data_IF_583744495933
#
_entry.id   IF_583744495933
#
_cell.length_a   1.000
_cell.length_b   1.000
_cell.length_c   1.000
_cell.angle_alpha   90.00
_cell.angle_beta   90.00
_cell.angle_gamma   90.00
#
_symmetry.space_group_name_H-M   'P 1'
#
loop_
_entity.id
_entity.type
_entity.pdbx_description
1 polymer ?
#
# COMPACT_ATOMS: atom_id res chain seq x y z
N UNK A 1 -4.60 -8.21 -37.45
CA UNK A 1 -5.69 -9.39 -36.80
C UNK A 1 -5.44 -10.75 -37.14
N UNK A 2 -5.71 -11.51 -36.28
CA UNK A 2 -5.52 -13.35 -36.55
C UNK A 2 -6.05 -13.38 -38.14
N UNK A 3 -5.46 -13.45 -38.63
CA UNK A 3 -6.14 -14.36 -39.94
C UNK A 3 -6.36 -15.99 -39.99
N UNK A 4 -7.16 -16.07 -38.84
CA UNK A 4 -7.78 -17.87 -38.69
C UNK A 4 -9.46 -17.56 -38.47
N UNK A 5 -9.74 -18.58 -39.38
CA UNK A 5 -11.27 -18.97 -39.17
C UNK A 5 -12.48 -18.79 -38.12
N UNK A 6 -13.05 -17.70 -37.94
CA UNK A 6 -14.41 -18.05 -37.36
C UNK A 6 -14.15 -18.06 -35.84
N UNK A 7 -13.19 -17.91 -34.96
CA UNK A 7 -13.23 -18.29 -33.61
C UNK A 7 -14.73 -17.31 -32.76
N UNK A 8 -15.47 -17.47 -32.35
CA UNK A 8 -15.85 -16.50 -31.37
C UNK A 8 -15.01 -16.35 -30.29
N UNK A 9 -15.17 -14.85 -29.98
CA UNK A 9 -14.66 -14.60 -29.04
C UNK A 9 -15.07 -14.04 -27.91
N UNK A 10 -14.85 -14.34 -26.31
CA UNK A 10 -15.58 -13.59 -25.38
C UNK A 10 -14.77 -12.73 -24.33
N UNK A 11 -15.81 -11.88 -24.62
CA UNK A 11 -15.25 -10.48 -23.74
C UNK A 11 -15.27 -11.10 -22.17
N UNK A 12 -13.89 -10.88 -22.08
CA UNK A 12 -13.73 -11.28 -20.63
C UNK A 12 -13.94 -10.04 -19.41
N UNK A 13 -13.13 -9.92 -17.73
CA UNK A 13 -12.94 -9.38 -17.24
C UNK A 13 -11.59 -9.10 -17.34
N UNK A 14 -10.98 -7.61 -17.34
CA UNK A 14 -9.48 -7.42 -17.56
C UNK A 14 -8.71 -7.95 -16.40
N UNK A 15 -9.42 -8.24 -15.50
CA UNK A 15 -8.56 -9.70 -14.19
C UNK A 15 -8.19 -10.47 -14.49
N UNK A 16 -8.92 -11.54 -15.35
CA UNK A 16 -8.95 -12.97 -15.82
C UNK A 16 -7.73 -13.07 -15.95
N UNK A 17 -7.10 -12.59 -17.42
CA UNK A 17 -5.90 -13.11 -17.55
C UNK A 17 -5.01 -13.09 -16.41
N UNK A 18 -4.53 -11.68 -15.63
CA UNK A 18 -3.84 -12.15 -14.40
C UNK A 18 -4.17 -13.13 -13.64
N UNK A 19 -5.54 -13.51 -13.04
CA UNK A 19 -5.87 -14.25 -12.08
C UNK A 19 -5.78 -15.57 -12.59
N UNK A 20 -5.65 -15.96 -13.82
CA UNK A 20 -5.49 -17.24 -14.50
C UNK A 20 -4.61 -17.83 -15.22
N UNK A 21 -3.68 -16.97 -15.38
CA UNK A 21 -2.37 -17.30 -15.98
C UNK A 21 -1.20 -16.96 -15.62
N UNK A 22 -1.15 -15.76 -14.36
CA UNK A 22 -0.19 -15.20 -13.61
C UNK A 22 0.24 -13.91 -14.73
N UNK A 23 -0.07 -13.88 -15.82
CA UNK A 23 0.46 -12.43 -16.84
C UNK A 23 0.32 -11.32 -16.31
N UNK A 24 1.27 -10.31 -16.56
CA UNK A 24 0.99 -9.24 -15.81
C UNK A 24 0.43 -8.20 -17.43
N UNK A 25 -0.81 -7.68 -17.12
CA UNK A 25 -1.66 -7.52 -18.03
C UNK A 25 -1.97 -5.54 -17.49
N UNK A 26 -0.83 -4.97 -17.46
CA UNK A 26 -0.97 -3.66 -17.14
C UNK A 26 -1.33 -3.23 -16.07
N UNK A 27 -1.50 -1.87 -15.67
CA UNK A 27 -2.23 -1.14 -14.29
C UNK A 27 -3.32 -0.31 -14.71
N UNK A 28 -4.04 -0.03 -13.75
CA UNK A 28 -5.16 1.19 -14.26
C UNK A 28 -4.79 2.15 -12.93
N UNK A 29 -5.19 3.64 -13.56
CA UNK A 29 -5.12 4.82 -13.40
C UNK A 29 -6.01 5.02 -12.03
N UNK A 30 -5.34 5.60 -10.91
CA UNK A 30 -6.78 6.27 -10.12
C UNK A 30 -6.56 7.36 -9.49
N UNK A 31 -7.15 8.72 -10.06
CA UNK A 31 -6.83 9.88 -9.33
C UNK A 31 -7.54 10.01 -7.56
N UNK A 32 -6.70 10.48 -7.07
CA UNK A 32 -7.39 10.78 -5.74
C UNK A 32 -6.81 12.08 -5.12
N UNK A 33 -8.03 13.07 -4.42
CA UNK A 33 -8.19 14.22 -4.38
C UNK A 33 -7.43 14.77 -3.19
N UNK A 34 -6.93 13.57 -2.39
CA UNK A 34 -6.50 13.37 -0.85
C UNK A 34 -5.81 12.43 -0.71
N UNK A 35 -5.02 12.48 0.42
CA UNK A 35 -3.85 11.02 1.02
C UNK A 35 -4.90 10.34 1.52
N UNK A 36 -6.42 10.84 2.13
CA UNK A 36 -7.66 9.86 2.80
C UNK A 36 -8.40 8.96 2.01
N UNK A 37 -8.30 10.02 0.23
CA UNK A 37 -9.05 8.55 -0.81
C UNK A 37 -8.48 7.93 -1.38
N UNK A 38 -7.47 8.29 -0.99
CA UNK A 38 -6.33 6.99 -1.53
C UNK A 38 -7.10 5.43 -1.00
N UNK A 39 -6.71 5.75 0.77
CA UNK A 39 -7.91 4.86 1.23
C UNK A 39 -9.01 4.13 1.10
N UNK A 40 -9.48 5.29 1.35
CA UNK A 40 -11.53 4.96 1.32
C UNK A 40 -12.02 4.81 0.31
N UNK A 41 -11.79 5.42 -1.42
CA UNK A 41 -12.36 5.32 -2.63
C UNK A 41 -10.93 4.09 -3.15
N UNK A 42 -10.89 2.94 -2.59
CA UNK A 42 -10.36 1.88 -2.58
C UNK A 42 -10.95 0.89 -3.71
N UNK A 43 -10.61 0.65 -4.61
CA UNK A 43 -11.25 -0.40 -5.49
C UNK A 43 -11.77 -2.08 -5.23
N UNK A 44 -11.15 -2.21 -4.28
CA UNK A 44 -10.95 -3.42 -3.73
C UNK A 44 -12.08 -3.27 -2.16
N UNK A 45 -12.78 -2.09 -2.07
CA UNK A 45 -13.75 -2.20 -0.96
C UNK A 45 -14.60 -3.47 -1.07
N UNK A 46 -15.24 -4.05 -1.98
CA UNK A 46 -15.91 -5.27 -1.43
C UNK A 46 -15.04 -6.89 -0.96
N UNK A 47 -13.89 -6.59 -1.32
CA UNK A 47 -12.79 -7.60 -0.47
C UNK A 47 -11.85 -7.35 0.32
N UNK A 48 -12.30 -6.08 1.08
CA UNK A 48 -11.71 -6.03 2.37
C UNK A 48 -10.66 -4.75 2.55
N UNK A 49 -10.22 -3.99 1.22
CA UNK A 49 -10.19 -2.95 1.08
C UNK A 49 -8.00 -3.22 0.78
N UNK A 50 -7.13 -2.42 1.24
CA UNK A 50 -5.97 -2.70 0.74
C UNK A 50 -5.42 -3.00 2.51
N UNK A 51 -4.83 -5.04 2.28
CA UNK A 51 -4.50 -5.74 3.34
C UNK A 51 -3.15 -5.40 4.04
N UNK A 52 -2.32 -4.72 3.58
CA UNK A 52 -0.91 -4.31 3.67
C UNK A 52 -0.79 -3.01 3.08
N UNK A 53 -0.37 -1.62 3.93
CA UNK A 53 -0.37 -0.42 3.42
C UNK A 53 1.13 -0.23 3.92
N UNK A 54 2.13 0.50 3.04
CA UNK A 54 3.66 0.43 3.35
C UNK A 54 3.87 2.46 2.82
N UNK A 55 4.48 3.06 3.69
CA UNK A 55 4.22 4.35 3.30
C UNK A 55 6.14 4.21 3.59
N UNK A 56 6.64 5.14 2.41
CA UNK A 56 7.89 5.29 2.57
C UNK A 56 8.22 6.23 3.15
N UNK A 57 9.67 6.15 3.83
CA UNK A 57 10.93 7.78 4.04
C UNK A 57 12.06 7.54 4.63
N UNK A 58 12.54 8.38 4.45
CA UNK A 58 14.19 8.21 5.20
C UNK A 58 14.01 8.27 6.83
N UNK A 59 12.97 8.67 7.14
CA UNK A 59 12.93 8.28 8.68
C UNK A 59 12.61 6.90 9.25
N UNK A 60 11.61 6.01 8.03
CA UNK A 60 11.28 4.80 8.64
C UNK A 60 12.69 3.84 9.13
N UNK A 61 11.63 2.61 9.20
CA UNK A 61 12.61 1.07 9.46
C UNK A 61 13.29 1.04 8.31
N UNK A 62 14.46 0.58 8.59
CA UNK A 62 15.39 -0.12 7.26
C UNK A 62 14.81 -1.38 6.93
N UNK A 63 14.23 -1.30 5.44
CA UNK A 63 13.73 -2.43 5.07
C UNK A 63 14.47 -3.40 4.87
N UNK A 64 15.65 -3.33 5.13
CA UNK A 64 16.41 -4.67 4.96
C UNK A 64 16.14 -5.36 6.41
N UNK A 65 16.13 -5.29 7.52
CA UNK A 65 15.65 -5.48 9.16
C UNK A 65 14.58 -6.04 9.16
N UNK A 66 13.43 -5.88 7.98
CA UNK A 66 12.04 -5.87 8.52
C UNK A 66 11.19 -6.69 7.46
N UNK A 67 11.54 -6.59 6.41
CA UNK A 67 11.21 -7.16 5.23
C UNK A 67 10.94 -8.69 5.11
N UNK A 68 11.74 -9.12 5.71
CA UNK A 68 11.39 -10.96 5.72
C UNK A 68 10.43 -11.23 7.02
N UNK A 69 10.39 -10.54 7.79
CA UNK A 69 8.80 -10.45 8.44
C UNK A 69 7.79 -10.03 8.33
N UNK A 70 7.76 -9.16 7.22
CA UNK A 70 6.35 -8.35 6.67
C UNK A 70 5.39 -9.55 6.42
N UNK A 71 4.23 -9.55 7.07
CA UNK A 71 3.33 -10.04 6.71
C UNK A 71 2.87 -11.53 7.56
N UNK A 72 3.77 -11.81 8.31
CA UNK A 72 3.88 -13.23 9.03
C UNK A 72 3.05 -12.98 10.82
N UNK A 73 3.27 -11.29 10.81
CA UNK A 73 2.42 -11.15 11.90
C UNK A 73 1.23 -10.52 11.76
N UNK A 74 -0.18 -10.93 11.71
CA UNK A 74 -1.36 -10.58 11.74
C UNK A 74 -1.66 -10.40 13.28
N UNK A 75 -0.70 -11.06 14.25
CA UNK A 75 -1.27 -10.22 15.57
C UNK A 75 0.08 -9.44 16.32
N UNK A 76 -0.68 -8.27 17.09
CA UNK A 76 0.57 -7.41 17.79
C UNK A 76 0.82 -6.05 17.04
N UNK A 77 -0.42 -5.42 16.58
CA UNK A 77 -0.22 -3.64 16.75
C UNK A 77 -1.64 -2.82 16.93
N UNK A 78 -2.55 -3.61 17.07
CA UNK A 78 -4.04 -2.74 17.56
C UNK A 78 -3.80 -2.82 19.24
N UNK A 79 -3.13 -3.08 20.21
CA UNK A 79 -2.89 -2.57 21.34
C UNK A 79 -1.98 -1.81 21.76
N UNK A 80 -0.99 -1.16 20.96
CA UNK A 80 -0.21 -0.04 21.28
C UNK A 80 -0.92 1.02 20.70
N UNK A 81 -2.00 1.44 20.07
CA UNK A 81 -2.97 2.70 19.54
C UNK A 81 -3.95 2.99 19.64
N UNK A 82 -4.41 2.14 20.99
CA UNK A 82 -5.79 2.50 21.60
C UNK A 82 -6.01 3.85 22.20
N UNK A 83 -4.38 4.44 22.90
CA UNK A 83 -4.21 5.92 23.27
C UNK A 83 -3.86 6.96 22.56
N UNK A 84 -3.67 6.46 20.94
CA UNK A 84 -3.81 7.80 20.46
C UNK A 84 -3.99 7.83 19.02
N UNK A 85 -5.37 7.56 18.96
CA UNK A 85 -5.88 7.32 17.84
C UNK A 85 -7.72 8.04 17.90
N UNK A 86 -7.98 8.59 17.32
CA UNK A 86 -9.65 9.53 17.45
C UNK A 86 -10.88 8.43 17.28
N UNK A 87 -11.60 8.53 18.25
CA UNK A 87 -12.46 8.07 18.17
C UNK A 87 -13.46 7.71 16.41
N UNK A 88 -13.05 8.30 15.64
CA UNK A 88 -13.73 8.46 14.38
C UNK A 88 -13.09 7.60 13.48
N UNK A 89 -11.96 7.11 13.58
CA UNK A 89 -11.31 5.86 12.68
C UNK A 89 -11.58 4.31 13.19
N UNK A 90 -11.86 4.55 14.51
CA UNK A 90 -12.56 2.92 15.41
C UNK A 90 -13.70 2.71 14.85
N UNK A 91 -14.33 3.22 14.18
CA UNK A 91 -15.92 2.83 13.15
C UNK A 91 -15.96 2.39 12.14
N UNK A 92 -14.70 2.92 11.81
CA UNK A 92 -15.00 2.23 10.17
C UNK A 92 -14.01 0.62 9.52
N UNK A 93 -13.21 0.29 10.98
CA UNK A 93 -12.74 -0.82 10.73
C UNK A 93 -13.51 -1.46 11.43
N UNK A 94 -14.09 -1.57 12.46
CA UNK A 94 -15.18 -2.03 13.44
C UNK A 94 -16.00 -3.43 12.57
N UNK A 95 -16.43 -2.95 10.99
CA UNK A 95 -17.56 -3.52 10.59
C UNK A 95 -16.82 -4.61 9.83
N UNK A 96 -16.02 -5.08 9.67
CA UNK A 96 -15.18 -5.51 8.67
C UNK A 96 -14.69 -6.85 9.46
N UNK A 97 -14.54 -6.96 10.19
CA UNK A 97 -13.85 -8.20 10.89
C UNK A 97 -14.53 -9.34 10.68
N UNK A 98 -14.16 -10.02 9.37
CA UNK A 98 -13.98 -11.65 9.18
C UNK A 98 -12.69 -12.00 8.66
N UNK A 99 -11.65 -11.86 9.20
CA UNK A 99 -10.41 -11.75 9.37
C UNK A 99 -9.92 -13.09 8.04
N UNK A 100 -9.77 -13.38 7.57
CA UNK A 100 -9.03 -14.74 6.41
C UNK A 100 -7.72 -14.59 6.24
N UNK A 101 -7.25 -15.47 7.17
CA UNK A 101 -5.65 -15.56 7.88
C UNK A 101 -5.03 -15.96 6.16
N UNK A 102 -4.45 -15.25 5.45
CA UNK A 102 -3.97 -15.20 4.30
C UNK A 102 -2.44 -15.14 4.92
N UNK A 103 -1.37 -16.17 4.41
CA UNK A 103 -0.11 -15.69 4.46
C UNK A 103 0.66 -14.59 3.64
N UNK A 104 -0.13 -14.35 2.71
CA UNK A 104 0.01 -13.79 1.74
C UNK A 104 -0.55 -12.16 2.12
N UNK A 105 -0.13 -10.84 1.44
CA UNK A 105 -1.13 -10.01 1.16
C UNK A 105 -1.39 -9.63 -0.18
N UNK A 106 -3.37 -9.92 -0.28
CA UNK A 106 -3.99 -9.60 -1.29
C UNK A 106 -3.86 -8.51 -1.77
N UNK A 107 -3.81 -7.45 -1.26
CA UNK A 107 -3.77 -5.85 -1.94
C UNK A 107 -2.59 -5.23 -1.16
N UNK A 108 -1.97 -4.80 -1.82
CA UNK A 108 -0.65 -4.12 -1.11
C UNK A 108 -0.93 -2.66 -1.69
N UNK A 109 -0.97 -1.90 -0.88
CA UNK A 109 -0.88 -0.79 -0.79
C UNK A 109 0.65 0.38 -0.56
N UNK A 110 1.41 0.41 -1.56
CA UNK A 110 2.79 1.60 -1.14
C UNK A 110 2.45 2.24 -1.86
N UNK A 111 2.76 3.93 -1.13
CA UNK A 111 2.80 4.99 -1.07
C UNK A 111 3.95 5.54 -0.95
N UNK A 112 4.56 6.47 -1.84
CA UNK A 112 5.50 7.13 -2.00
C UNK A 112 5.28 8.76 -2.32
N UNK A 113 6.41 9.28 -1.15
CA UNK A 113 6.37 11.08 -1.22
C UNK A 113 6.71 11.67 -2.39
N UNK A 114 6.80 13.12 -2.88
CA UNK A 114 7.33 14.08 -3.19
C UNK A 114 8.80 14.22 -2.66
N UNK A 115 8.49 15.33 -3.53
CA UNK A 115 10.41 15.94 -2.96
C UNK A 115 10.09 16.47 -1.56
N UNK A 116 8.62 16.78 -0.65
CA UNK A 116 8.98 17.33 0.60
C UNK A 116 8.38 16.00 1.25
N UNK A 117 8.33 14.49 1.02
CA UNK A 117 8.66 13.56 1.78
C UNK A 117 6.77 13.23 2.01
N UNK A 118 6.12 12.23 2.20
CA UNK A 118 5.29 11.90 2.45
C UNK A 118 3.86 12.50 4.01
N UNK A 119 5.38 13.29 4.83
CA UNK A 119 4.80 13.50 6.23
C UNK A 119 4.08 14.74 5.98
N UNK A 120 4.72 15.57 4.94
CA UNK A 120 4.57 17.21 5.00
C UNK A 120 2.88 17.13 3.94
N UNK A 121 2.78 16.23 2.99
CA UNK A 121 1.45 15.86 2.66
C UNK A 121 0.32 15.50 3.44
N UNK A 122 0.42 14.70 4.01
CA UNK A 122 -0.22 14.72 5.34
C UNK A 122 -0.81 14.86 5.90
N UNK A 123 0.30 15.94 6.63
CA UNK A 123 0.03 17.06 7.21
C UNK A 123 -0.63 18.35 7.39
N UNK A 124 -0.51 18.67 5.89
CA UNK A 124 -1.54 19.60 4.83
C UNK A 124 -2.84 18.96 4.70
N UNK A 125 -3.58 17.73 4.58
CA UNK A 125 -4.72 17.25 4.31
C UNK A 125 -5.47 17.32 5.15
N UNK A 126 -6.55 18.29 5.04
CA UNK A 126 -7.43 18.54 6.07
C UNK A 126 -8.65 17.72 6.19
N UNK A 127 -8.51 16.67 4.80
CA UNK A 127 -9.64 15.22 4.73
C UNK A 127 -9.20 14.14 6.17
N UNK A 128 -8.34 14.29 6.78
CA UNK A 128 -7.81 13.71 7.74
C UNK A 128 -8.56 13.04 9.01
N UNK A 129 -9.56 12.94 9.68
CA UNK A 129 -9.72 13.26 11.02
C UNK A 129 -9.24 11.76 11.72
N UNK A 130 -8.20 12.51 12.72
CA UNK A 130 -8.22 13.49 12.56
C UNK A 130 -6.72 13.93 12.07
N UNK A 131 -6.76 15.41 12.56
CA UNK A 131 -5.53 15.86 11.62
C UNK A 131 -4.42 15.34 12.03
N UNK A 132 -3.31 15.13 11.25
CA UNK A 132 -2.46 14.41 11.58
C UNK A 132 -1.04 15.60 11.34
N UNK A 133 -0.07 15.28 12.58
CA UNK A 133 1.14 16.02 12.09
C UNK A 133 1.66 15.11 11.46
N UNK A 134 3.42 15.77 10.81
CA UNK A 134 4.35 15.34 9.94
C UNK A 134 4.79 14.00 11.07
N UNK A 135 4.50 14.79 12.56
CA UNK A 135 5.34 13.31 13.06
C UNK A 135 4.14 12.01 13.39
N UNK A 136 3.11 12.04 13.19
CA UNK A 136 1.72 11.46 13.31
C UNK A 136 1.59 10.52 11.61
N UNK A 137 2.25 10.84 10.68
CA UNK A 137 2.11 10.59 9.56
C UNK A 137 2.31 8.52 9.37
N UNK A 138 3.80 7.94 10.36
CA UNK A 138 3.40 6.48 10.31
C UNK A 138 2.43 5.62 10.70
N UNK A 139 1.40 6.30 11.65
CA UNK A 139 0.27 5.73 12.58
C UNK A 139 -0.64 5.73 10.78
N UNK A 140 -0.65 5.99 10.23
CA UNK A 140 -1.69 5.92 8.76
C UNK A 140 -0.86 4.69 7.96
N UNK A 141 -0.10 3.56 8.59
CA UNK A 141 0.47 2.94 7.67
C UNK A 141 0.56 1.29 8.21
N UNK A 142 0.25 0.44 8.14
CA UNK A 142 1.04 -0.62 9.11
C UNK A 142 3.03 -0.83 8.81
N UNK A 143 3.43 -0.40 8.12
CA UNK A 143 4.91 -0.14 8.10
C UNK A 143 4.84 1.10 7.30
N UNK A 144 5.99 2.16 8.15
CA UNK A 144 6.73 2.65 7.01
C UNK A 144 8.39 3.00 7.42
N UNK A 145 8.27 2.58 6.35
CA UNK A 145 9.88 2.08 5.84
C UNK A 145 10.95 2.73 5.07
N UNK A 146 12.16 2.87 5.25
CA UNK A 146 13.38 3.52 4.34
C UNK A 146 13.44 1.71 3.26
N UNK A 147 13.33 2.60 2.38
CA UNK A 147 13.48 1.33 1.33
C UNK A 147 14.63 1.50 0.78
N UNK A 148 15.94 2.64 0.61
CA UNK A 148 16.92 3.22 0.56
C UNK A 148 17.52 3.56 2.08
N UNK A 149 18.38 2.45 2.51
CA UNK A 149 18.84 2.80 3.69
C UNK A 149 20.24 3.16 3.09
N UNK A 150 21.13 3.95 3.64
CA UNK A 150 22.46 4.37 3.58
C UNK A 150 22.51 4.94 1.84
N UNK A 151 21.09 6.21 1.58
CA UNK A 151 21.61 6.84 0.71
C UNK A 151 22.83 7.73 0.33
N UNK A 152 23.48 7.70 -1.14
CA UNK A 152 24.87 8.52 -1.27
C UNK A 152 24.20 10.22 -1.47
N UNK A 153 22.43 10.54 -2.47
CA UNK A 153 22.12 11.30 -2.02
C UNK A 153 21.41 12.08 -1.29
N UNK A 154 21.40 13.42 -1.11
CA UNK A 154 20.52 14.25 0.04
C UNK A 154 18.87 13.64 -0.69
N UNK A 155 18.93 13.68 -1.61
CA UNK A 155 17.36 13.69 -2.00
C UNK A 155 17.49 12.54 -3.28
N UNK A 156 16.06 11.87 -3.07
CA UNK A 156 15.79 10.63 -4.19
C UNK A 156 14.58 11.17 -4.87
N UNK A 157 14.69 11.16 -6.59
CA UNK A 157 13.30 11.61 -6.98
C UNK A 157 12.28 10.61 -7.02
N UNK A 158 11.14 10.60 -6.59
CA UNK A 158 10.18 9.58 -6.47
C UNK A 158 10.24 8.24 -7.89
N UNK A 159 10.64 9.02 -8.75
CA UNK A 159 10.74 7.82 -9.45
C UNK A 159 11.75 6.91 -9.26
N UNK A 160 12.88 7.35 -9.01
CA UNK A 160 14.20 6.66 -8.61
C UNK A 160 13.37 5.59 -7.43
N UNK A 161 12.57 6.63 -6.28
CA UNK A 161 12.35 6.03 -5.44
C UNK A 161 11.48 4.73 -5.41
N UNK A 162 10.52 4.49 -6.65
CA UNK A 162 9.77 3.52 -7.33
C UNK A 162 10.50 2.64 -7.38
N UNK A 163 11.15 2.52 -8.59
CA UNK A 163 11.88 1.15 -8.81
C UNK A 163 12.88 0.48 -7.30
N UNK A 164 13.53 1.79 -6.99
CA UNK A 164 14.01 0.75 -5.76
C UNK A 164 13.57 0.17 -4.83
N UNK A 165 12.47 1.05 -4.35
CA UNK A 165 11.24 0.49 -3.38
C UNK A 165 11.30 -0.75 -3.68
N UNK A 166 10.34 -0.95 -5.16
CA UNK A 166 9.77 -2.35 -5.83
C UNK A 166 11.35 -3.34 -5.60
N UNK A 167 11.91 -2.88 -5.81
CA UNK A 167 13.35 -3.89 -5.79
C UNK A 167 13.71 -4.11 -4.54
N UNK A 168 13.71 -2.94 -3.05
CA UNK A 168 13.68 -3.72 -2.26
C UNK A 168 12.70 -5.08 -1.14
N UNK A 169 11.47 -4.17 -1.64
CA UNK A 169 9.86 -5.05 -1.81
C UNK A 169 10.10 -6.08 -2.34
N UNK A 170 10.79 -6.46 -3.60
CA UNK A 170 10.31 -7.98 -3.82
C UNK A 170 10.08 -8.96 -3.71
N UNK A 171 11.47 -9.57 -2.41
CA UNK A 171 11.19 -10.52 -1.71
C UNK A 171 9.54 -10.88 -1.19
N UNK A 172 9.12 -9.55 -0.12
CA UNK A 172 7.71 -9.87 0.22
C UNK A 172 6.67 -9.62 -0.93
N UNK A 173 6.87 -9.41 -1.98
CA UNK A 173 6.02 -9.73 -3.08
C UNK A 173 6.03 -11.22 -3.71
N UNK A 174 7.10 -11.54 -3.97
CA UNK A 174 7.15 -13.01 -4.59
C UNK A 174 7.40 -14.42 -3.70
N UNK A 175 7.31 -14.05 -2.38
CA UNK A 175 7.23 -14.91 -1.56
C UNK A 175 6.81 -16.17 -1.49
N UNK A 176 6.90 -17.39 -2.35
CA UNK A 176 6.54 -18.42 -2.65
C UNK A 176 6.33 -19.52 -1.06
#
# INVERSE_FOLDING_TARGET
>A
MPKGEGKLARLVSPRLPTQTTGIYWGYSIRLASSISKVFTETPYASEGGYDLTIGTSERGENVDDVVDGIGDFKSVHFNQIAHKKPIAFHLLISTCLNIHISDHPRHMLLVLGGLSGLELTIASDDTLEPRLTAADAPLLFDHWLNTLPFQGSRTVRTEEALLVSLGALRRLLFRS
#
